data_IF_847720635391
#
_entry.id   IF_847720635391
#
_cell.length_a   1.000
_cell.length_b   1.000
_cell.length_c   1.000
_cell.angle_alpha   90.00
_cell.angle_beta   90.00
_cell.angle_gamma   90.00
#
_symmetry.space_group_name_H-M   'P 1'
#
loop_
_entity.id
_entity.type
_entity.pdbx_description
1 polymer ?
#
# COMPACT_ATOMS: atom_id res chain seq x y z
N UNK A 1 20.24 -28.58 -53.14
CA UNK A 1 20.22 -29.45 -51.70
C UNK A 1 19.60 -28.63 -51.18
N UNK A 2 18.18 -28.53 -50.89
CA UNK A 2 17.56 -27.72 -49.96
C UNK A 2 17.17 -28.05 -48.59
N UNK A 3 17.51 -27.11 -47.66
CA UNK A 3 17.02 -27.54 -46.46
C UNK A 3 15.80 -26.85 -45.87
N UNK A 4 14.89 -28.00 -45.17
CA UNK A 4 13.86 -28.15 -44.89
C UNK A 4 13.60 -26.97 -44.05
N UNK A 5 12.67 -25.93 -44.61
CA UNK A 5 12.32 -24.82 -43.85
C UNK A 5 11.11 -25.26 -42.72
N UNK A 6 11.59 -25.28 -41.55
CA UNK A 6 11.24 -25.41 -40.09
C UNK A 6 9.96 -24.10 -40.18
N UNK A 7 8.78 -24.29 -39.63
CA UNK A 7 7.76 -23.39 -39.49
C UNK A 7 7.50 -23.11 -37.97
N UNK A 8 7.78 -21.67 -37.46
CA UNK A 8 8.30 -21.53 -35.95
C UNK A 8 6.85 -21.01 -35.67
N UNK A 9 6.01 -21.78 -35.07
CA UNK A 9 4.63 -21.82 -34.04
C UNK A 9 5.14 -20.89 -32.88
N UNK A 10 4.99 -19.36 -33.34
CA UNK A 10 4.63 -18.10 -32.50
C UNK A 10 3.32 -18.63 -31.71
N UNK A 11 3.21 -18.95 -30.21
CA UNK A 11 2.09 -18.89 -29.36
C UNK A 11 2.05 -17.72 -28.76
N UNK A 12 0.80 -16.66 -29.16
CA UNK A 12 0.42 -15.63 -28.39
C UNK A 12 0.00 -15.79 -27.06
N UNK A 13 0.15 -16.02 -26.39
CA UNK A 13 -0.49 -16.51 -24.91
C UNK A 13 -1.55 -14.76 -24.71
N UNK A 14 -2.79 -14.81 -24.71
CA UNK A 14 -3.26 -13.97 -24.05
C UNK A 14 -3.96 -14.02 -22.68
N UNK A 15 -3.80 -12.75 -22.29
CA UNK A 15 -3.94 -12.70 -20.87
C UNK A 15 -5.57 -12.71 -20.13
N UNK A 16 -6.60 -12.43 -20.99
CA UNK A 16 -7.91 -13.20 -20.92
C UNK A 16 -7.60 -14.78 -20.66
N UNK A 17 -7.19 -15.36 -21.10
CA UNK A 17 -6.91 -16.92 -20.40
C UNK A 17 -6.12 -17.51 -19.61
N UNK A 18 -5.67 -16.52 -19.17
CA UNK A 18 -4.69 -16.82 -17.75
C UNK A 18 -5.52 -16.38 -16.56
N UNK A 19 -6.65 -15.06 -16.56
CA UNK A 19 -7.39 -14.82 -15.19
C UNK A 19 -8.69 -15.75 -15.43
N UNK A 20 -9.09 -16.27 -16.22
CA UNK A 20 -10.14 -17.51 -15.97
C UNK A 20 -9.37 -18.87 -15.58
N UNK A 21 -8.25 -19.09 -15.84
CA UNK A 21 -7.62 -20.00 -15.08
C UNK A 21 -7.11 -19.90 -13.30
N UNK A 22 -6.90 -18.36 -12.91
CA UNK A 22 -6.18 -18.42 -12.36
C UNK A 22 -7.75 -18.15 -10.86
N UNK A 23 -8.83 -17.58 -11.69
CA UNK A 23 -10.26 -17.53 -11.15
C UNK A 23 -10.64 -18.88 -10.64
N UNK A 24 -10.30 -20.04 -11.65
CA UNK A 24 -10.98 -21.67 -11.63
C UNK A 24 -9.84 -22.02 -10.26
N UNK A 25 -8.74 -22.07 -10.41
CA UNK A 25 -7.91 -22.39 -9.38
C UNK A 25 -8.21 -21.91 -7.91
N UNK A 26 -8.28 -20.66 -7.66
CA UNK A 26 -8.89 -20.50 -6.68
C UNK A 26 -9.93 -20.82 -6.08
N UNK A 27 -11.17 -20.84 -7.11
CA UNK A 27 -12.53 -21.51 -6.71
C UNK A 27 -11.67 -23.37 -6.37
N UNK A 28 -11.11 -23.83 -6.86
CA UNK A 28 -10.65 -25.26 -6.47
C UNK A 28 -10.03 -25.00 -4.97
N UNK A 29 -8.95 -23.99 -4.66
CA UNK A 29 -9.16 -23.66 -3.31
C UNK A 29 -9.88 -23.41 -2.29
N UNK A 30 -11.20 -23.58 -2.78
CA UNK A 30 -12.30 -23.27 -1.67
C UNK A 30 -12.19 -21.25 -1.55
N UNK A 31 -11.99 -20.81 -2.15
CA UNK A 31 -11.50 -19.29 -1.87
C UNK A 31 -13.76 -18.72 -1.74
N UNK A 32 -13.69 -18.17 -0.73
CA UNK A 32 -15.04 -17.64 -0.80
C UNK A 32 -15.12 -15.98 -1.13
N UNK A 33 -15.83 -15.25 -1.56
CA UNK A 33 -15.42 -13.59 -1.58
C UNK A 33 -16.49 -12.91 -0.31
N UNK A 34 -15.41 -12.23 0.02
CA UNK A 34 -15.52 -11.04 1.39
C UNK A 34 -16.55 -9.88 0.78
N UNK A 35 -17.72 -9.53 1.32
CA UNK A 35 -18.16 -8.14 0.67
C UNK A 35 -18.25 -7.15 2.13
N UNK A 36 -17.97 -5.69 1.69
CA UNK A 36 -17.97 -4.98 2.64
C UNK A 36 -16.41 -4.33 3.23
N UNK A 37 -14.93 -4.74 2.41
CA UNK A 37 -13.92 -4.36 2.50
C UNK A 37 -13.83 -3.31 2.16
N UNK A 38 -13.35 -2.22 3.15
CA UNK A 38 -13.58 -0.88 2.79
C UNK A 38 -11.69 -0.79 2.45
N UNK A 39 -10.98 -1.10 3.06
CA UNK A 39 -9.64 -1.25 3.01
C UNK A 39 -9.18 -2.42 3.12
N UNK A 40 -7.31 -2.64 2.17
CA UNK A 40 -6.29 -3.57 3.12
C UNK A 40 -5.04 -2.82 2.93
N UNK A 41 -4.01 -3.03 3.78
CA UNK A 41 -2.99 -2.42 3.72
C UNK A 41 -2.62 -3.73 4.74
N UNK A 42 -1.22 -3.61 3.92
CA UNK A 42 0.17 -4.51 4.43
C UNK A 42 1.06 -3.68 4.28
N UNK A 43 1.98 -3.81 5.76
CA UNK A 43 3.29 -3.29 6.30
C UNK A 43 3.87 -3.77 5.86
N UNK A 44 5.00 -2.94 4.93
CA UNK A 44 6.46 -3.43 5.26
C UNK A 44 7.37 -2.92 5.95
N UNK A 45 8.52 -4.11 5.89
CA UNK A 45 9.57 -3.50 7.03
C UNK A 45 9.96 -2.36 6.40
N UNK A 46 10.12 -1.62 5.61
CA UNK A 46 10.86 -0.40 4.91
C UNK A 46 9.88 0.93 5.54
N UNK A 47 9.00 0.76 6.40
CA UNK A 47 8.10 1.85 6.78
C UNK A 47 7.09 2.32 5.55
N UNK A 48 6.74 1.47 5.31
CA UNK A 48 5.70 1.83 3.95
C UNK A 48 4.32 1.20 3.73
N UNK A 49 3.27 0.82 3.26
CA UNK A 49 2.42 0.09 3.37
C UNK A 49 2.01 0.10 2.08
N UNK A 50 1.78 -1.15 1.43
CA UNK A 50 1.26 -1.44 0.04
C UNK A 50 -0.62 -1.47 0.78
N UNK A 51 -0.98 0.10 0.29
CA UNK A 51 -2.51 0.40 0.64
C UNK A 51 -3.34 -0.01 -0.50
N UNK A 52 -4.83 -0.67 0.02
CA UNK A 52 -5.72 -0.77 -1.74
C UNK A 52 -7.05 -0.34 -1.10
N UNK A 53 -7.65 0.38 -1.83
CA UNK A 53 -9.00 1.29 -1.08
C UNK A 53 -9.88 0.31 -2.39
N UNK A 54 -11.13 -0.31 -1.22
CA UNK A 54 -12.01 -0.72 -1.94
C UNK A 54 -11.90 -2.14 -2.56
N UNK A 55 -10.92 -2.87 -2.28
CA UNK A 55 -10.15 -4.18 -3.08
C UNK A 55 -11.36 -5.02 -3.14
N UNK A 56 -11.31 -6.02 -4.05
CA UNK A 56 -11.86 -7.42 -4.26
C UNK A 56 -11.45 -8.52 -3.44
N UNK A 57 -11.75 -8.46 -1.96
CA UNK A 57 -11.53 -9.80 -1.67
C UNK A 57 -11.83 -11.45 -1.61
N UNK A 58 -11.05 -11.90 -1.95
CA UNK A 58 -11.32 -13.51 -1.59
C UNK A 58 -10.87 -14.22 -0.25
N UNK A 59 -11.54 -15.11 0.08
CA UNK A 59 -10.69 -15.61 1.54
C UNK A 59 -10.87 -16.97 1.62
N UNK A 60 -9.72 -17.98 1.62
CA UNK A 60 -10.01 -19.52 2.28
C UNK A 60 -9.62 -19.40 3.67
N UNK A 61 -10.61 -19.06 4.53
CA UNK A 61 -9.90 -19.40 6.05
C UNK A 61 -9.46 -20.81 6.12
N UNK A 62 -10.09 -21.74 6.26
CA UNK A 62 -9.63 -23.11 6.01
C UNK A 62 -8.20 -23.74 5.12
N UNK A 63 -7.86 -22.54 4.44
CA UNK A 63 -6.32 -22.85 3.87
C UNK A 63 -5.40 -21.46 4.17
N UNK A 64 -5.94 -20.94 4.99
CA UNK A 64 -5.23 -19.72 5.47
C UNK A 64 -4.58 -18.81 4.50
N UNK A 65 -5.79 -18.42 3.60
CA UNK A 65 -5.39 -17.92 2.12
C UNK A 65 -6.39 -16.68 2.18
N UNK A 66 -5.67 -15.43 1.29
CA UNK A 66 -6.50 -14.51 1.01
C UNK A 66 -6.19 -14.13 0.05
N UNK A 67 -6.63 -13.70 -1.25
CA UNK A 67 -6.75 -13.07 -2.59
C UNK A 67 -7.41 -11.64 -2.63
N UNK A 68 -6.53 -11.10 -2.67
CA UNK A 68 -6.72 -9.34 -2.81
C UNK A 68 -6.71 -8.60 -4.25
N UNK A 69 -7.57 -8.18 -5.00
CA UNK A 69 -7.14 -7.59 -6.11
C UNK A 69 -8.35 -6.56 -5.89
N UNK A 70 -7.74 -5.12 -6.80
CA UNK A 70 -7.91 -4.13 -6.16
C UNK A 70 -6.58 -2.96 -7.13
N UNK A 71 -6.69 -1.61 -6.74
CA UNK A 71 -5.41 -0.55 -7.19
C UNK A 71 -4.77 -0.72 -6.25
N UNK A 72 -2.92 -0.83 -6.19
CA UNK A 72 -2.26 -1.21 -5.03
C UNK A 72 -1.45 0.18 -4.89
N UNK A 73 -1.45 1.12 -4.00
CA UNK A 73 -0.96 2.31 -3.86
C UNK A 73 0.28 1.93 -2.41
N UNK A 74 1.68 1.86 -3.08
CA UNK A 74 2.87 2.27 -2.03
C UNK A 74 2.67 3.80 -1.51
N UNK A 75 2.26 4.02 0.04
CA UNK A 75 2.49 5.08 0.79
C UNK A 75 3.52 4.99 1.83
N UNK A 76 4.10 5.99 2.49
CA UNK A 76 4.78 6.17 3.31
C UNK A 76 3.85 5.71 4.95
N UNK A 77 4.61 5.56 5.61
CA UNK A 77 3.48 4.89 7.09
C UNK A 77 3.53 6.63 7.43
N UNK A 78 4.58 7.55 7.43
CA UNK A 78 3.98 8.67 7.72
C UNK A 78 2.44 9.57 7.66
N UNK A 79 2.22 9.07 6.22
CA UNK A 79 1.20 9.81 5.54
C UNK A 79 -0.08 9.23 5.96
N UNK A 80 -0.20 8.17 6.35
CA UNK A 80 -1.43 7.49 7.19
C UNK A 80 -1.67 7.75 8.95
N UNK A 81 -0.83 8.76 9.38
CA UNK A 81 -1.17 8.83 10.59
C UNK A 81 -2.30 9.92 10.77
N UNK A 82 -2.74 10.27 12.08
CA UNK A 82 -2.87 9.31 12.56
C UNK A 82 -4.02 7.89 12.49
N UNK A 83 -4.15 7.93 12.21
CA UNK A 83 -5.31 6.67 12.23
C UNK A 83 -4.69 5.08 11.48
N UNK A 84 -4.10 5.17 10.97
CA UNK A 84 -3.14 3.88 11.00
C UNK A 84 -3.12 3.25 12.48
N UNK A 85 -2.22 3.79 13.09
CA UNK A 85 -2.27 3.26 14.29
C UNK A 85 -2.56 2.44 15.22
N UNK A 86 -3.97 2.43 14.86
CA UNK A 86 -5.33 1.65 15.11
C UNK A 86 -5.06 0.37 14.53
N UNK A 87 -4.56 -0.01 13.57
CA UNK A 87 -3.99 -1.23 12.79
C UNK A 87 -2.80 -1.54 12.48
N UNK A 88 -1.95 -1.36 13.61
CA UNK A 88 -0.57 -1.15 14.31
C UNK A 88 -0.43 -2.10 15.22
N UNK A 89 0.68 -3.46 14.85
CA UNK A 89 1.24 -4.02 16.55
C UNK A 89 2.00 -3.65 17.01
N UNK A 90 2.44 -3.92 18.41
CA UNK A 90 3.34 -3.26 19.38
C UNK A 90 4.75 -3.41 18.45
N UNK A 91 5.28 -4.14 17.40
CA UNK A 91 6.65 -4.41 16.83
C UNK A 91 6.75 -3.41 16.17
N UNK A 92 5.64 -3.22 15.18
CA UNK A 92 5.37 -1.70 13.72
C UNK A 92 5.31 -1.07 14.57
N UNK A 93 4.47 -0.39 15.56
CA UNK A 93 4.74 0.62 16.59
C UNK A 93 6.70 1.03 17.16
N UNK A 94 6.96 0.02 17.67
CA UNK A 94 8.42 -0.12 18.17
C UNK A 94 9.15 0.47 16.72
N UNK A 95 8.79 -0.24 15.17
CA UNK A 95 9.92 0.32 14.23
C UNK A 95 9.31 1.09 13.46
N UNK A 96 8.35 1.89 14.14
CA UNK A 96 7.58 3.20 13.35
C UNK A 96 8.24 4.41 14.45
N UNK A 97 8.17 3.87 16.13
CA UNK A 97 9.17 5.23 16.44
C UNK A 97 10.53 5.76 16.37
N UNK A 98 11.47 4.22 15.86
CA UNK A 98 12.39 4.20 15.67
C UNK A 98 12.44 5.23 14.27
N UNK A 99 11.69 5.18 13.10
CA UNK A 99 11.44 6.17 12.26
C UNK A 99 11.26 7.10 12.28
N UNK A 100 10.42 7.36 13.26
CA UNK A 100 10.25 9.36 14.20
C UNK A 100 11.81 9.88 14.54
N UNK A 101 12.11 8.51 15.51
CA UNK A 101 13.06 9.60 16.02
C UNK A 101 14.48 9.48 15.40
N UNK A 102 14.36 8.88 14.47
CA UNK A 102 15.45 9.19 13.09
C UNK A 102 15.26 10.18 12.56
N UNK A 103 13.95 10.67 12.14
CA UNK A 103 13.77 12.15 11.09
C UNK A 103 14.23 12.88 12.54
N UNK A 104 14.77 14.03 11.74
CA UNK A 104 15.75 15.52 12.10
C UNK A 104 14.27 15.49 13.39
N UNK A 105 14.03 16.61 14.70
CA UNK A 105 13.51 16.77 15.17
C UNK A 105 13.17 18.51 15.15
N UNK A 106 12.12 18.31 13.31
CA UNK A 106 11.85 19.89 13.33
C UNK A 106 10.37 20.21 14.10
N UNK A 107 10.90 21.41 15.32
CA UNK A 107 9.92 21.58 16.32
C UNK A 107 8.70 21.92 15.60
N UNK A 108 7.78 21.65 15.85
CA UNK A 108 6.08 22.41 15.70
C UNK A 108 6.62 23.17 16.90
N UNK A 109 6.83 24.33 16.49
CA UNK A 109 6.68 25.75 17.17
C UNK A 109 5.74 26.04 17.39
N UNK A 110 4.78 25.75 18.76
CA UNK A 110 3.39 26.27 18.32
C UNK A 110 3.29 27.61 18.64
N UNK A 111 3.48 28.57 18.12
CA UNK A 111 3.09 29.89 17.92
C UNK A 111 2.30 29.99 16.55
N UNK A 112 1.16 30.01 17.27
CA UNK A 112 0.32 30.79 16.11
C UNK A 112 0.08 32.29 16.61
N UNK A 113 0.05 32.62 14.88
CA UNK A 113 -0.12 33.84 14.92
C UNK A 113 -1.21 35.07 15.22
N UNK A 114 -1.17 35.58 16.93
CA UNK A 114 -1.77 36.17 17.29
C UNK A 114 -1.12 37.66 17.31
N UNK A 115 -2.11 38.42 16.32
CA UNK A 115 -2.38 40.07 15.44
C UNK A 115 -2.33 40.57 16.99
N UNK A 116 -1.20 41.40 16.89
CA UNK A 116 -0.96 42.69 17.51
C UNK A 116 -0.45 43.81 16.49
N UNK A 117 -0.84 44.35 15.96
CA UNK A 117 -0.52 45.73 15.35
C UNK A 117 0.51 46.72 15.79
N UNK A 118 1.14 47.60 15.57
CA UNK A 118 1.72 49.11 16.12
C UNK A 118 2.56 48.72 17.00
N UNK A 119 4.03 49.49 16.99
CA UNK A 119 4.58 49.93 15.54
C UNK A 119 6.14 49.76 15.80
N UNK A 120 7.04 50.33 14.98
CA UNK A 120 7.53 51.70 14.86
C UNK A 120 8.99 51.76 14.19
N UNK A 121 9.10 52.96 13.43
CA UNK A 121 10.51 53.19 12.36
C UNK A 121 11.85 52.82 13.47
N UNK A 122 12.94 53.46 12.56
CA UNK A 122 14.42 53.30 12.51
C UNK A 122 15.18 52.00 12.78
N UNK A 123 16.79 51.71 12.41
CA UNK A 123 17.47 52.28 11.08
C UNK A 123 18.89 51.57 10.83
N UNK A 124 19.05 51.73 9.29
CA UNK A 124 20.14 50.23 8.98
C UNK A 124 21.75 51.14 8.99
N UNK A 125 22.86 50.99 9.04
CA UNK A 125 23.69 51.07 8.56
C UNK A 125 24.52 50.83 7.83
#
# INVERSE_FOLDING_TARGET
KGTARRKKKVVHRTATADDKKLQFSLKKLGVNNISGIEEVNMFTNQGTVIHFNNPKVQASLAANTFTITGHAETKQLTEMLPSILNQLGADSLTSLRRLAEALPKQSVDGKAPLATGEDDDDEVP
#
